data_IF_116544995098
#
_entry.id   IF_116544995098
#
_cell.length_a   1.000
_cell.length_b   1.000
_cell.length_c   1.000
_cell.angle_alpha   90.00
_cell.angle_beta   90.00
_cell.angle_gamma   90.00
#
_symmetry.space_group_name_H-M   'P 1'
#
loop_
_entity.id
_entity.type
_entity.pdbx_description
1 polymer ?
#
# COMPACT_ATOMS: atom_id res chain seq x y z
N UNK A 1 -9.83 -0.50 6.73
CA UNK A 1 -8.62 -1.80 6.74
C UNK A 1 -7.91 -0.83 7.79
N UNK A 2 -7.50 -1.55 9.00
CA UNK A 2 -6.60 -1.25 10.37
C UNK A 2 -5.15 -1.59 9.59
N UNK A 3 -4.26 -1.45 10.55
CA UNK A 3 -2.82 -1.51 9.92
C UNK A 3 -1.84 -2.37 10.27
N UNK A 4 -2.54 -3.31 10.99
CA UNK A 4 -2.19 -4.60 11.20
C UNK A 4 -2.30 -5.67 10.06
N UNK A 5 -3.61 -5.38 9.23
CA UNK A 5 -4.15 -5.88 8.38
C UNK A 5 -3.34 -5.70 7.23
N UNK A 6 -2.86 -4.08 7.01
CA UNK A 6 -2.27 -3.84 5.86
C UNK A 6 -1.25 -4.41 5.96
N UNK A 7 -0.46 -4.95 7.10
CA UNK A 7 0.93 -5.22 7.48
C UNK A 7 0.99 -7.20 6.66
N UNK A 8 -0.34 -7.40 7.52
CA UNK A 8 -0.65 -8.52 7.41
C UNK A 8 -0.51 -9.47 5.10
N UNK A 9 -1.20 -8.33 4.58
CA UNK A 9 -1.15 -8.45 3.58
C UNK A 9 0.52 -8.02 2.56
N UNK A 10 1.17 -7.05 3.35
CA UNK A 10 2.21 -6.60 2.72
C UNK A 10 3.28 -8.23 2.89
N UNK A 11 3.32 -8.68 3.73
CA UNK A 11 4.16 -10.03 4.31
C UNK A 11 3.40 -10.88 3.72
N UNK A 12 2.53 -11.24 3.38
CA UNK A 12 1.80 -12.13 2.07
C UNK A 12 1.48 -13.55 3.17
N UNK A 13 1.07 -13.17 4.49
CA UNK A 13 -0.12 -13.76 5.68
C UNK A 13 -1.75 -13.94 4.96
N UNK A 14 -1.84 -12.76 4.18
CA UNK A 14 -3.06 -13.38 3.70
C UNK A 14 -3.51 -12.15 2.62
N UNK A 15 -4.78 -12.59 1.88
CA UNK A 15 -4.92 -11.92 1.03
C UNK A 15 -5.98 -10.94 1.36
N UNK A 16 -6.44 -9.75 0.13
CA UNK A 16 -7.03 -8.89 0.33
C UNK A 16 -7.76 -8.73 -1.24
N UNK A 17 -9.69 -8.69 -1.14
CA UNK A 17 -10.72 -8.68 -2.07
C UNK A 17 -9.92 -7.23 -2.14
N UNK A 18 -9.84 -6.69 -3.97
CA UNK A 18 -9.34 -5.57 -4.59
C UNK A 18 -11.01 -5.54 -4.80
N UNK A 19 -11.76 -6.56 -5.92
CA UNK A 19 -12.87 -6.50 -6.48
C UNK A 19 -13.88 -7.60 -5.99
N UNK A 20 -14.80 -7.00 -5.20
CA UNK A 20 -15.92 -8.50 -4.81
C UNK A 20 -16.41 -8.83 -6.16
N UNK A 21 -17.29 -8.60 -7.62
CA UNK A 21 -17.76 -8.81 -8.21
C UNK A 21 -19.31 -8.84 -7.67
N UNK A 22 -19.64 -9.23 -8.23
CA UNK A 22 -21.67 -10.44 -7.90
C UNK A 22 -21.27 -11.16 -6.89
N UNK A 23 -20.62 -11.57 -6.14
CA UNK A 23 -20.08 -12.67 -4.49
C UNK A 23 -20.10 -11.86 -3.31
N UNK A 24 -20.47 -12.68 -2.62
CA UNK A 24 -20.53 -12.13 -1.06
C UNK A 24 -19.41 -11.48 -0.59
N UNK A 25 -17.99 -11.46 -1.22
CA UNK A 25 -16.81 -10.73 -0.83
C UNK A 25 -16.64 -8.79 -1.01
N UNK A 26 -16.94 -8.39 0.39
CA UNK A 26 -16.76 -7.10 0.32
C UNK A 26 -14.99 -6.72 0.05
N UNK A 27 -15.22 -5.65 -0.69
CA UNK A 27 -13.81 -4.92 -1.15
C UNK A 27 -13.30 -4.61 0.50
N UNK A 28 -11.98 -4.60 -0.14
CA UNK A 28 -10.66 -4.25 1.14
C UNK A 28 -11.33 -5.75 2.48
N UNK A 29 -12.26 -6.69 1.99
CA UNK A 29 -12.34 -7.97 3.43
C UNK A 29 -10.28 -8.63 2.73
N UNK A 30 -10.16 -9.03 4.21
CA UNK A 30 -9.18 -10.07 4.22
C UNK A 30 -10.01 -11.45 4.45
N UNK A 31 -8.81 -12.13 4.14
CA UNK A 31 -9.24 -13.83 3.62
C UNK A 31 -7.89 -14.35 4.03
N UNK A 32 -7.74 -15.56 4.76
CA UNK A 32 -6.63 -16.23 4.95
C UNK A 32 -6.44 -17.07 3.90
N UNK A 33 -5.45 -18.08 3.90
CA UNK A 33 -5.28 -18.71 2.83
C UNK A 33 -6.57 -19.65 2.73
N UNK A 34 -6.89 -20.54 3.23
CA UNK A 34 -7.74 -21.45 3.64
C UNK A 34 -9.68 -20.91 2.80
N UNK A 35 -9.35 -19.63 3.64
CA UNK A 35 -10.44 -18.62 2.90
C UNK A 35 -10.50 -18.26 1.65
N UNK A 36 -9.55 -17.78 1.00
CA UNK A 36 -9.06 -17.76 -0.72
C UNK A 36 -9.45 -18.63 -0.83
N UNK A 37 -9.35 -19.81 -0.51
CA UNK A 37 -8.98 -21.09 -2.14
C UNK A 37 -10.87 -21.67 -1.64
N UNK A 38 -11.57 -21.54 -0.38
CA UNK A 38 -12.40 -21.93 -0.53
C UNK A 38 -13.35 -20.83 -1.41
N UNK A 39 -12.94 -19.28 -1.04
CA UNK A 39 -14.04 -18.89 -2.51
C UNK A 39 -13.81 -18.78 -3.93
N UNK A 40 -12.37 -19.58 -4.17
CA UNK A 40 -11.91 -19.69 -5.34
C UNK A 40 -12.92 -21.06 -5.95
N UNK A 41 -12.65 -21.98 -4.87
CA UNK A 41 -14.13 -23.09 -5.38
C UNK A 41 -15.26 -22.51 -5.70
N UNK A 42 -15.48 -22.04 -4.81
CA UNK A 42 -17.59 -21.35 -4.93
C UNK A 42 -17.48 -20.32 -5.44
N UNK A 43 -16.28 -19.26 -5.91
CA UNK A 43 -17.05 -18.02 -6.89
C UNK A 43 -16.34 -18.13 -8.25
N UNK A 44 -14.96 -19.00 -8.41
CA UNK A 44 -14.25 -18.87 -9.27
C UNK A 44 -13.95 -17.72 -9.42
N UNK A 45 -13.10 -17.08 -11.29
CA UNK A 45 -13.49 -15.70 -11.73
C UNK A 45 -13.98 -14.84 -11.24
N UNK A 46 -14.88 -14.80 -10.50
CA UNK A 46 -16.01 -13.69 -10.08
C UNK A 46 -15.50 -12.60 -9.54
N UNK A 47 -14.16 -12.79 -8.64
CA UNK A 47 -13.97 -12.03 -7.56
C UNK A 47 -12.12 -11.81 -7.98
N UNK A 48 -11.53 -10.90 -7.59
CA UNK A 48 -10.09 -10.54 -7.70
C UNK A 48 -9.65 -10.16 -6.27
N UNK A 49 -8.85 -10.96 -5.49
CA UNK A 49 -8.33 -10.84 -4.53
C UNK A 49 -6.65 -11.87 -4.72
N UNK A 50 -5.82 -10.16 -3.97
CA UNK A 50 -4.22 -10.42 -3.93
C UNK A 50 -3.44 -9.99 -2.74
N UNK A 51 -2.07 -10.72 -2.66
CA UNK A 51 -1.06 -10.42 -1.54
C UNK A 51 -0.70 -9.84 -2.04
N UNK A 52 0.68 -9.08 -1.00
CA UNK A 52 1.58 -7.83 -1.33
C UNK A 52 1.33 -6.51 -1.38
N UNK A 53 2.75 -6.01 -2.13
CA UNK A 53 2.40 -4.76 -2.13
C UNK A 53 1.57 -4.14 -3.15
N UNK A 54 1.28 -5.15 -4.34
CA UNK A 54 0.82 -5.17 -5.96
C UNK A 54 -0.82 -5.01 -5.30
N UNK A 55 -1.68 -5.66 -4.60
CA UNK A 55 -2.73 -5.46 -3.90
C UNK A 55 -2.97 -4.44 -3.33
N UNK A 56 -2.23 -3.82 -2.31
CA UNK A 56 -2.02 -2.45 -1.62
C UNK A 56 -2.21 -1.37 -2.92
N UNK A 57 -1.52 -1.27 -3.59
CA UNK A 57 -0.86 -0.73 -4.96
C UNK A 57 -2.31 -0.68 -5.70
N UNK A 58 -3.15 -1.46 -6.24
CA UNK A 58 -4.27 -2.13 -6.79
C UNK A 58 -5.33 -1.00 -6.29
N UNK A 59 -5.31 -1.13 -4.47
CA UNK A 59 -6.91 -1.23 -3.88
C UNK A 59 -6.47 0.80 -3.98
N UNK A 60 -5.23 0.98 -3.74
CA UNK A 60 -5.00 2.24 -3.97
C UNK A 60 -5.60 2.89 -5.34
N UNK A 61 -4.71 2.66 -6.55
CA UNK A 61 -5.15 3.30 -7.36
C UNK A 61 -6.19 2.87 -7.86
N UNK A 62 -7.27 1.94 -7.86
CA UNK A 62 -9.12 1.55 -8.05
C UNK A 62 -9.88 2.50 -7.00
N UNK A 63 -9.34 3.61 -5.86
CA UNK A 63 -9.28 4.43 -4.98
C UNK A 63 -10.40 5.98 -5.89
N UNK A 64 -11.18 6.14 -6.17
CA UNK A 64 -11.94 7.59 -6.44
C UNK A 64 -11.89 8.44 -4.97
N UNK A 65 -10.98 9.44 -5.30
CA UNK A 65 -11.04 10.15 -4.51
C UNK A 65 -12.35 11.16 -4.04
N UNK A 66 -12.88 11.52 -5.09
CA UNK A 66 -13.66 12.44 -5.31
C UNK A 66 -14.87 12.00 -4.83
N UNK A 67 -15.70 10.90 -5.40
CA UNK A 67 -16.37 9.90 -5.09
C UNK A 67 -16.25 9.66 -3.78
N UNK A 68 -15.52 9.61 -2.97
CA UNK A 68 -15.39 8.74 -1.49
C UNK A 68 -15.57 10.42 -0.82
N UNK A 69 -14.56 11.29 -0.84
CA UNK A 69 -15.19 12.86 -0.37
C UNK A 69 -16.44 13.00 -0.06
N UNK A 70 -17.21 12.73 -1.28
CA UNK A 70 -18.92 12.92 -0.92
C UNK A 70 -19.52 11.85 -0.46
N UNK A 71 -19.13 10.74 -0.03
CA UNK A 71 -19.92 9.89 0.46
C UNK A 71 -19.99 9.69 1.84
N UNK A 72 -18.02 10.05 2.49
CA UNK A 72 -17.74 10.44 3.28
C UNK A 72 -18.46 12.26 3.77
N UNK A 73 -19.00 12.65 3.01
CA UNK A 73 -19.72 14.28 3.65
C UNK A 73 -21.28 14.08 3.86
N UNK A 74 -21.39 13.10 3.24
CA UNK A 74 -23.43 12.28 3.51
C UNK A 74 -23.20 11.75 5.01
N UNK A 75 -22.37 10.51 4.95
CA UNK A 75 -22.20 10.36 6.26
C UNK A 75 -21.66 11.40 7.64
N UNK A 76 -21.21 12.10 7.42
CA UNK A 76 -20.57 13.11 8.57
C UNK A 76 -22.18 13.70 8.85
N UNK A 77 -23.13 14.35 7.77
CA UNK A 77 -24.39 14.75 8.32
C UNK A 77 -24.94 13.89 8.80
N UNK A 78 -25.47 12.80 8.07
CA UNK A 78 -26.09 11.45 9.38
C UNK A 78 -25.64 11.34 10.21
N UNK A 79 -23.95 11.30 10.68
CA UNK A 79 -24.00 10.65 12.08
C UNK A 79 -24.19 11.63 12.78
N UNK A 80 -24.56 11.44 13.94
CA UNK A 80 -25.20 12.19 15.00
C UNK A 80 -23.95 11.83 16.80
N UNK A 81 -22.65 10.58 16.46
CA UNK A 81 -22.27 10.63 17.35
C UNK A 81 -20.62 10.99 17.02
N UNK A 82 -19.83 11.93 17.97
CA UNK A 82 -19.20 13.24 18.08
C UNK A 82 -17.78 11.84 17.71
N UNK A 83 -17.46 10.99 17.99
CA UNK A 83 -16.24 9.73 18.18
C UNK A 83 -16.21 9.41 16.62
N UNK A 84 -17.58 9.52 16.01
CA UNK A 84 -17.86 8.90 14.55
C UNK A 84 -17.01 9.92 13.48
N UNK A 85 -17.80 11.17 14.20
CA UNK A 85 -17.61 12.69 13.22
C UNK A 85 -16.44 12.81 13.12
N UNK A 86 -15.34 12.62 14.14
CA UNK A 86 -13.92 13.27 14.85
C UNK A 86 -13.53 12.66 13.79
N UNK A 87 -13.64 11.23 13.30
CA UNK A 87 -13.26 10.44 12.26
C UNK A 87 -13.35 10.80 11.00
N UNK A 88 -14.40 10.98 11.05
CA UNK A 88 -14.83 11.47 9.40
C UNK A 88 -14.68 12.47 8.88
N UNK A 89 -14.52 13.38 9.86
CA UNK A 89 -13.66 15.02 9.64
C UNK A 89 -12.19 14.92 9.34
N UNK A 90 -11.45 14.18 9.84
CA UNK A 90 -10.63 13.95 9.88
C UNK A 90 -9.83 12.82 8.69
N UNK A 91 -10.29 12.08 8.13
CA UNK A 91 -10.51 11.08 6.91
C UNK A 91 -10.84 12.59 5.42
N UNK A 92 -12.01 13.23 5.36
CA UNK A 92 -12.18 13.92 4.39
C UNK A 92 -10.82 15.11 4.25
N UNK A 93 -10.88 15.70 5.31
CA UNK A 93 -9.15 16.51 5.30
C UNK A 93 -8.44 15.92 4.08
N UNK A 94 -7.45 14.71 4.68
CA UNK A 94 -6.54 14.29 4.23
C UNK A 94 -7.02 14.00 3.04
N UNK A 95 -8.16 13.20 2.23
CA UNK A 95 -8.79 12.74 1.03
C UNK A 95 -8.74 14.11 0.18
N UNK A 96 -9.53 15.51 0.87
CA UNK A 96 -9.15 16.54 0.21
C UNK A 96 -7.96 17.23 -0.14
N UNK A 97 -6.88 17.04 0.78
CA UNK A 97 -5.55 17.42 0.58
C UNK A 97 -4.97 16.51 -0.57
N UNK A 98 -5.20 15.69 -0.57
CA UNK A 98 -4.68 14.09 -2.03
C UNK A 98 -5.12 15.08 -3.32
N UNK A 99 -6.81 15.30 -3.04
CA UNK A 99 -6.87 15.42 -4.40
C UNK A 99 -6.54 17.16 -4.82
N UNK A 100 -6.08 18.36 -4.02
CA UNK A 100 -5.88 19.57 -4.31
C UNK A 100 -4.34 19.39 -4.34
N UNK A 101 -3.74 18.01 -3.91
CA UNK A 101 -2.32 18.51 -4.17
C UNK A 101 -2.07 17.93 -5.47
N UNK A 102 -2.78 16.75 -6.12
CA UNK A 102 -2.82 15.93 -7.38
C UNK A 102 -1.82 14.76 -7.48
N UNK A 103 -1.26 14.76 -5.93
CA UNK A 103 -0.43 13.50 -5.87
C UNK A 103 -1.80 12.23 -6.02
N UNK A 104 -0.92 11.36 -6.66
CA UNK A 104 -2.11 9.84 -7.06
C UNK A 104 -1.62 9.03 -5.66
N UNK A 105 -2.34 8.48 -5.30
CA UNK A 105 -2.53 7.34 -3.42
C UNK A 105 -1.65 6.28 -3.94
N UNK A 106 -1.32 5.78 -5.20
CA UNK A 106 -1.07 4.76 -5.87
C UNK A 106 0.79 5.03 -5.83
N UNK A 107 0.89 6.01 -5.71
CA UNK A 107 2.39 6.58 -5.88
C UNK A 107 3.29 6.32 -4.58
N UNK A 108 2.83 5.99 -3.47
CA UNK A 108 2.78 5.45 -1.86
C UNK A 108 3.80 4.39 -2.30
N UNK A 109 3.35 3.32 -2.96
CA UNK A 109 4.12 2.38 -3.81
C UNK A 109 5.11 2.41 -4.73
N UNK A 110 6.16 2.19 -4.13
CA UNK A 110 7.34 2.32 -4.92
C UNK A 110 7.84 1.13 -6.11
N UNK A 111 7.37 1.61 -7.52
CA UNK A 111 7.90 0.59 -8.54
C UNK A 111 9.64 1.24 -9.03
N UNK A 112 9.93 2.29 -9.00
CA UNK A 112 11.35 2.65 -9.13
C UNK A 112 12.07 3.48 -7.80
N UNK A 113 13.05 3.14 -7.68
CA UNK A 113 13.74 3.28 -6.71
C UNK A 113 14.98 4.00 -6.99
N UNK A 114 15.05 5.71 -6.83
CA UNK A 114 16.42 6.06 -7.05
C UNK A 114 17.42 6.13 -6.54
N UNK A 115 18.49 6.01 -7.00
CA UNK A 115 20.16 5.71 -6.86
C UNK A 115 20.42 7.56 -6.45
N UNK A 116 21.01 7.46 -4.92
CA UNK A 116 21.77 8.86 -4.44
C UNK A 116 23.20 8.62 -6.00
N UNK A 117 23.22 10.15 -5.57
CA UNK A 117 24.34 10.02 -7.00
C UNK A 117 25.95 9.74 -5.81
N UNK A 118 26.89 9.48 -6.43
CA UNK A 118 28.20 8.79 -5.95
C UNK A 118 29.22 9.40 -4.91
N UNK A 119 28.83 10.71 -4.93
CA UNK A 119 29.73 12.32 -4.63
C UNK A 119 29.12 12.05 -3.02
N UNK A 120 27.67 11.46 -3.19
CA UNK A 120 26.92 11.75 -1.65
C UNK A 120 26.75 10.71 -1.04
N UNK A 121 27.31 9.60 -1.30
CA UNK A 121 27.50 8.07 -1.00
C UNK A 121 29.30 7.62 -1.20
N UNK A 122 30.32 8.70 -0.71
CA UNK A 122 31.74 8.20 -1.46
C UNK A 122 32.20 7.16 -1.12
N UNK A 123 32.87 6.20 -1.43
CA UNK A 123 34.00 5.39 -1.36
C UNK A 123 35.81 6.17 -1.40
N UNK A 124 36.18 6.06 0.26
CA UNK A 124 37.28 6.62 -0.05
C UNK A 124 38.34 5.91 0.13
N UNK A 125 39.33 5.83 -0.16
CA UNK A 125 40.74 4.94 0.01
C UNK A 125 41.82 5.37 1.21
N UNK A 126 41.89 4.69 2.19
CA UNK A 126 42.39 4.25 3.19
C UNK A 126 44.22 3.87 3.19
N UNK A 127 44.79 4.55 4.15
CA UNK A 127 46.34 3.86 3.80
C UNK A 127 45.96 1.96 3.74
N UNK A 128 46.93 1.09 3.48
CA UNK A 128 46.86 -0.21 2.96
C UNK A 128 45.96 -0.88 2.53
N UNK A 129 45.33 -0.18 1.50
CA UNK A 129 45.12 -0.82 0.43
C UNK A 129 43.25 -1.00 1.60
N UNK A 130 42.85 -0.33 2.29
CA UNK A 130 41.27 -0.30 2.68
C UNK A 130 40.79 0.82 2.35
N UNK A 131 39.64 0.72 2.35
CA UNK A 131 38.23 1.21 2.06
C UNK A 131 37.28 1.83 3.35
N UNK A 132 37.26 3.06 3.35
CA UNK A 132 35.82 3.50 4.28
C UNK A 132 35.11 3.72 2.86
N UNK A 133 33.55 3.26 3.50
CA UNK A 133 32.30 3.13 2.68
C UNK A 133 31.36 3.61 3.45
N UNK A 134 30.51 4.37 2.79
CA UNK A 134 29.10 4.96 3.40
C UNK A 134 28.08 3.45 3.76
N UNK A 135 27.78 3.71 5.24
CA UNK A 135 26.36 2.95 5.26
C UNK A 135 25.06 2.25 3.76
N UNK A 136 25.43 3.42 3.34
CA UNK A 136 24.16 3.25 2.57
C UNK A 136 24.37 2.49 1.31
N UNK A 137 25.50 2.43 0.49
CA UNK A 137 26.36 1.41 -0.25
C UNK A 137 25.65 0.22 0.25
N UNK A 138 25.81 -0.32 1.68
CA UNK A 138 25.59 -1.60 1.81
C UNK A 138 24.31 -1.58 1.60
N UNK A 139 23.58 -0.47 1.94
CA UNK A 139 21.64 -1.03 2.11
C UNK A 139 21.65 -1.20 0.82
N UNK A 140 22.29 -0.17 -0.52
CA UNK A 140 21.67 -0.13 -2.02
C UNK A 140 22.24 -1.58 -2.19
N UNK A 141 23.64 -2.11 -1.85
CA UNK A 141 24.43 -3.31 -2.56
C UNK A 141 23.03 -4.88 -2.50
N UNK A 142 22.71 -4.53 -0.61
CA UNK A 142 21.62 -5.73 0.13
C UNK A 142 20.05 -5.53 -1.24
N UNK A 143 19.89 -4.34 -1.89
CA UNK A 143 18.44 -4.07 -2.34
C UNK A 143 18.57 -4.53 -3.49
N UNK A 144 20.03 -4.40 -4.33
CA UNK A 144 19.99 -4.35 -5.68
C UNK A 144 20.19 -5.68 -6.27
N UNK A 145 21.32 -6.58 -4.81
CA UNK A 145 21.10 -8.20 -5.04
C UNK A 145 20.25 -9.07 -4.53
N UNK A 146 18.94 -8.91 -4.20
CA UNK A 146 17.73 -9.08 -3.72
C UNK A 146 16.93 -8.54 -4.48
N UNK A 147 16.79 -7.54 -5.45
CA UNK A 147 16.27 -7.59 -6.91
C UNK A 147 16.58 -8.29 -8.03
N UNK A 148 17.95 -8.57 -8.72
CA UNK A 148 18.18 -9.81 -8.93
C UNK A 148 18.05 -10.77 -9.14
N UNK A 149 17.85 -10.97 -7.81
CA UNK A 149 17.50 -12.40 -7.53
C UNK A 149 16.12 -12.70 -7.72
N UNK A 150 14.98 -11.87 -7.59
CA UNK A 150 13.49 -12.16 -7.44
C UNK A 150 13.68 -12.46 -8.61
#
# INVERSE_FOLDING_TARGET
MPLRDIERVLYFESYVVIEGGMTNLERQQILTEEQYLDALEEFGDEFDAKMGAEAIQALLKSMDLEQECETLREELNETNSETKRKKLTKRIKLLEAFVQSGNKPEWMILTVLPVLPPDLRPLVPLDGGRFATSDLNDLYRRVINRNNRV
#
